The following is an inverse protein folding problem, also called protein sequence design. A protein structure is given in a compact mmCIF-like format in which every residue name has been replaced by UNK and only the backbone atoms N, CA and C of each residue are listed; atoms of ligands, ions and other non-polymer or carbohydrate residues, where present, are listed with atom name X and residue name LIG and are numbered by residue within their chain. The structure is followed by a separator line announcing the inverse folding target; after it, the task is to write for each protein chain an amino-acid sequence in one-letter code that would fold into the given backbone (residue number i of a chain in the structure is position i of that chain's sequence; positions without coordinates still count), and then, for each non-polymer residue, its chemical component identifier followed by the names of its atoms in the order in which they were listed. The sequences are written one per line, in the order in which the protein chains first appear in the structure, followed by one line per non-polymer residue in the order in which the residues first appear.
data_IF_525220546178
#
_entry.id   IF_525220546178
#
_cell.length_a   1.000
_cell.length_b   1.000
_cell.length_c   1.000
_cell.angle_alpha   90.00
_cell.angle_beta   90.00
_cell.angle_gamma   90.00
#
_symmetry.space_group_name_H-M   'P 1'
#
loop_
_entity.id
_entity.type
_entity.pdbx_description
1 polymer ?
#
# COMPACT_ATOMS: atom_id res chain seq x y z
N UNK A 1 5.79 6.00 18.51
CA UNK A 1 5.94 4.69 19.67
C UNK A 1 4.54 3.67 18.13
N UNK A 2 3.59 4.42 18.15
CA UNK A 2 2.09 4.06 17.10
C UNK A 2 2.93 3.30 16.01
N UNK A 3 3.96 4.22 15.46
CA UNK A 3 4.08 4.03 14.16
C UNK A 3 4.93 2.76 13.98
N UNK A 4 5.89 2.08 14.98
CA UNK A 4 6.58 0.95 15.05
C UNK A 4 5.71 -0.14 15.80
N UNK A 5 4.60 -0.12 16.07
CA UNK A 5 3.71 -1.10 16.75
C UNK A 5 2.64 -1.36 15.24
N UNK A 6 2.48 -0.52 14.38
CA UNK A 6 1.48 -0.33 13.20
C UNK A 6 2.49 -1.04 12.01
N UNK A 7 4.20 -0.80 11.61
CA UNK A 7 4.55 -1.51 10.75
C UNK A 7 5.18 -2.81 11.22
N UNK A 8 5.00 -3.03 12.52
CA UNK A 8 5.33 -4.70 13.25
C UNK A 8 4.58 -5.64 12.96
N UNK A 9 2.94 -4.42 13.38
CA UNK A 9 1.28 -5.90 12.94
C UNK A 9 1.70 -6.17 11.64
N UNK A 10 1.56 -5.12 10.64
CA UNK A 10 1.33 -5.34 9.37
C UNK A 10 2.40 -6.31 8.53
N UNK A 11 3.78 -6.51 9.25
CA UNK A 11 4.48 -7.17 8.79
C UNK A 11 4.10 -8.80 9.50
N UNK A 12 3.73 -8.79 10.84
CA UNK A 12 3.14 -10.13 11.18
C UNK A 12 2.41 -10.82 10.62
N UNK A 13 1.15 -10.08 10.24
CA UNK A 13 0.22 -9.96 9.26
C UNK A 13 0.64 -10.96 7.88
N UNK A 14 1.40 -10.18 7.42
CA UNK A 14 2.00 -10.45 6.08
C UNK A 14 2.45 -11.67 5.70
N UNK A 15 3.11 -11.45 6.87
CA UNK A 15 4.38 -12.88 7.17
C UNK A 15 3.34 -14.32 7.05
N UNK A 16 2.23 -14.35 8.27
CA UNK A 16 1.39 -15.10 8.17
C UNK A 16 0.57 -16.34 6.72
N UNK A 17 -0.11 -14.96 6.25
CA UNK A 17 -0.68 -14.90 4.86
C UNK A 17 0.03 -15.26 3.91
N UNK A 18 1.15 -14.71 3.78
CA UNK A 18 2.55 -15.40 2.93
C UNK A 18 2.33 -16.91 3.08
N UNK A 19 2.66 -17.47 4.23
CA UNK A 19 3.09 -18.69 4.50
C UNK A 19 1.93 -19.57 4.00
N UNK A 20 0.38 -19.59 4.71
CA UNK A 20 -0.14 -20.00 4.05
C UNK A 20 -0.76 -20.42 2.22
N UNK A 21 -0.14 -18.97 1.96
CA UNK A 21 -0.33 -18.66 0.13
C UNK A 21 0.78 -20.05 -0.41
N UNK A 22 1.91 -19.16 0.22
CA UNK A 22 3.36 -20.39 -0.35
C UNK A 22 3.01 -22.03 0.10
N UNK A 23 2.21 -22.47 0.85
CA UNK A 23 1.76 -23.94 1.15
C UNK A 23 0.73 -24.52 0.09
N UNK A 24 0.03 -23.53 -1.25
CA UNK A 24 -0.75 -23.71 -2.10
C UNK A 24 -0.69 -23.48 -2.96
N UNK A 25 -0.55 -24.64 -4.33
CA UNK A 25 -0.35 -24.25 -5.17
C UNK A 25 -0.98 -23.01 -6.07
N UNK A 26 -0.19 -22.16 -6.74
CA UNK A 26 -0.86 -20.50 -7.56
C UNK A 26 -2.15 -21.35 -8.63
N UNK A 27 -3.19 -20.95 -7.78
CA UNK A 27 -4.59 -20.89 -9.07
C UNK A 27 -4.80 -19.27 -9.41
N UNK A 28 -4.60 -19.15 -10.66
CA UNK A 28 -5.42 -17.87 -11.16
C UNK A 28 -6.50 -17.11 -11.28
N UNK A 29 -7.34 -18.28 -10.96
CA UNK A 29 -9.02 -17.55 -11.08
C UNK A 29 -9.49 -17.58 -9.67
N UNK A 30 -8.52 -17.65 -8.45
CA UNK A 30 -8.27 -17.42 -6.73
C UNK A 30 -7.23 -16.32 -6.68
N UNK A 31 -6.51 -16.24 -7.25
CA UNK A 31 -5.42 -15.22 -7.06
C UNK A 31 -4.82 -14.07 -7.36
N UNK A 32 -5.50 -14.26 -8.75
CA UNK A 32 -4.63 -13.01 -10.00
C UNK A 32 -5.08 -11.87 -9.23
N UNK A 33 -6.42 -11.74 -9.31
CA UNK A 33 -7.37 -10.43 -8.58
C UNK A 33 -6.38 -9.62 -7.16
N UNK A 34 -5.80 -10.67 -6.74
CA UNK A 34 -5.52 -10.83 -5.00
C UNK A 34 -4.10 -9.86 -5.02
N UNK A 35 -3.57 -10.47 -6.56
CA UNK A 35 -2.14 -10.04 -6.58
C UNK A 35 -2.32 -8.72 -7.52
N UNK A 36 -3.23 -8.97 -8.06
CA UNK A 36 -3.05 -7.56 -8.96
C UNK A 36 -3.65 -6.42 -8.30
N UNK A 37 -4.74 -6.17 -7.14
CA UNK A 37 -5.18 -5.28 -5.71
C UNK A 37 -3.64 -5.00 -4.87
N UNK A 38 -2.93 -6.11 -4.75
CA UNK A 38 -1.48 -5.67 -3.71
C UNK A 38 -0.14 -5.13 -5.10
N UNK A 39 -0.30 -5.35 -6.06
CA UNK A 39 0.77 -4.65 -7.42
C UNK A 39 -0.06 -2.95 -7.14
N UNK A 40 -1.43 -2.74 -7.62
CA UNK A 40 -1.74 -1.20 -7.32
C UNK A 40 -1.66 -0.51 -5.67
N UNK A 41 -1.58 -1.32 -4.70
CA UNK A 41 -1.50 -1.15 -3.41
C UNK A 41 0.30 -0.51 -3.28
N UNK A 42 1.18 -1.56 -4.12
CA UNK A 42 2.92 -1.26 -4.04
C UNK A 42 3.06 0.04 -5.03
N UNK A 43 2.17 0.30 -5.95
CA UNK A 43 2.16 1.40 -6.87
C UNK A 43 1.86 2.45 -6.37
N UNK A 44 0.56 2.36 -5.69
CA UNK A 44 0.51 3.60 -4.89
C UNK A 44 1.27 4.15 -3.73
N UNK A 45 1.76 2.95 -2.72
CA UNK A 45 2.77 3.51 -1.62
C UNK A 45 4.16 3.75 -2.41
N UNK A 46 4.20 3.39 -3.65
CA UNK A 46 5.69 4.15 -4.00
C UNK A 46 5.51 5.25 -4.39
N UNK A 47 4.25 5.50 -5.18
CA UNK A 47 4.38 7.07 -5.48
C UNK A 47 4.06 8.16 -4.12
N UNK A 48 3.47 7.56 -3.23
CA UNK A 48 3.36 8.28 -2.27
C UNK A 48 4.44 8.70 -1.72
N UNK A 49 4.83 7.87 -1.16
CA UNK A 49 6.43 8.05 -0.67
C UNK A 49 7.80 8.75 -1.27
N UNK A 50 7.62 8.94 -2.59
CA UNK A 50 7.91 10.24 -3.41
C UNK A 50 7.77 11.45 -3.21
N UNK A 51 6.91 11.92 -2.85
CA UNK A 51 6.49 13.18 -2.78
C UNK A 51 6.17 13.33 -1.57
N UNK A 52 7.19 14.59 -1.70
CA UNK A 52 7.57 15.39 -0.17
C UNK A 52 6.26 16.24 0.45
N UNK A 53 5.29 16.04 1.37
CA UNK A 53 4.55 16.87 1.91
C UNK A 53 4.68 18.12 1.65
N UNK A 54 5.93 18.55 2.51
CA UNK A 54 5.87 19.84 2.38
C UNK A 54 6.52 20.11 0.92
N UNK A 55 6.63 21.19 0.83
CA UNK A 55 7.44 22.22 -0.72
C UNK A 55 8.57 22.57 -0.01
N UNK A 56 9.26 23.66 -0.89
CA UNK A 56 10.80 24.31 -0.21
C UNK A 56 10.37 25.37 0.77
N UNK A 57 9.43 25.97 0.48
CA UNK A 57 8.90 26.95 1.21
C UNK A 57 7.97 26.46 2.97
N UNK A 58 8.07 25.23 2.49
CA UNK A 58 7.70 24.72 4.04
C UNK A 58 6.00 24.96 4.05
N UNK A 59 5.17 24.94 2.60
CA UNK A 59 4.20 24.56 2.18
C UNK A 59 3.78 23.05 2.24
N UNK A 60 2.12 23.05 2.23
CA UNK A 60 1.63 21.65 1.57
C UNK A 60 2.37 21.69 0.24
N UNK A 61 2.69 20.59 -0.02
CA UNK A 61 2.95 20.32 -1.55
C UNK A 61 2.24 19.71 -2.37
N UNK A 62 1.62 20.99 -3.75
CA UNK A 62 0.53 20.45 -4.78
C UNK A 62 0.53 19.46 -4.84
N UNK A 63 1.32 18.75 -5.15
CA UNK A 63 1.22 16.96 -5.67
C UNK A 63 0.79 16.41 -4.58
N UNK A 64 1.23 16.42 -3.02
CA UNK A 64 0.24 15.74 -2.04
C UNK A 64 -1.22 16.14 -2.27
N UNK A 65 -1.59 16.83 -2.66
CA UNK A 65 -3.06 17.12 -2.81
C UNK A 65 -3.56 16.26 -4.01
N UNK A 66 -3.02 16.34 -5.18
CA UNK A 66 -3.67 15.40 -6.54
C UNK A 66 -3.44 14.21 -6.25
N UNK A 67 -2.05 13.11 -5.33
CA UNK A 67 -2.12 11.97 -4.79
C UNK A 67 -3.20 12.03 -3.85
N UNK A 68 -3.52 12.81 -3.08
CA UNK A 68 -5.05 12.33 -1.75
C UNK A 68 -5.80 12.13 -2.53
N UNK A 69 -6.34 13.07 -3.52
CA UNK A 69 -7.52 12.70 -4.57
C UNK A 69 -7.32 11.65 -5.27
N UNK A 70 -5.91 11.20 -6.17
CA UNK A 70 -5.78 9.77 -6.75
C UNK A 70 -6.20 8.49 -5.99
N UNK A 71 -5.64 8.40 -4.77
CA UNK A 71 -6.13 7.08 -4.10
C UNK A 71 -7.12 7.90 -3.23
N UNK A 72 -7.80 8.39 -2.43
CA UNK A 72 -8.78 8.55 -1.69
C UNK A 72 -10.11 7.00 -2.23
N UNK A 73 -10.09 6.74 -3.14
CA UNK A 73 -10.86 5.34 -3.67
C UNK A 73 -10.34 4.02 -3.48
N UNK A 74 -8.94 4.47 -3.48
CA UNK A 74 -8.34 2.79 -3.69
C UNK A 74 -8.65 2.06 -2.29
N UNK A 75 -9.83 0.90 -2.45
CA UNK A 75 -10.02 0.44 -1.16
C UNK A 75 -11.86 0.61 -0.87
N UNK A 76 -12.33 1.92 -1.57
CA UNK A 76 -13.53 2.34 -1.66
C UNK A 76 -14.33 0.07 -1.78
N UNK A 77 -14.90 -0.25 -1.25
CA UNK A 77 -16.39 -1.22 -1.76
C UNK A 77 -17.33 -0.23 -1.65
#
# INVERSE_FOLDING_TARGET
MELANLVCNLNNSAKAVLQELEAKPFDRSRDARKFQEVALLIKALAEIMKISIFDSEGLLNPATLTIQAKYKTLGGI
#
